data_IF_140933056608
#
_entry.id   IF_140933056608
#
_cell.length_a   1.000
_cell.length_b   1.000
_cell.length_c   1.000
_cell.angle_alpha   90.00
_cell.angle_beta   90.00
_cell.angle_gamma   90.00
#
_symmetry.space_group_name_H-M   'P 1'
#
loop_
_entity.id
_entity.type
_entity.pdbx_description
1 polymer ?
#
# COMPACT_ATOMS: atom_id res chain seq x y z
N UNK A 1 5.31 -15.92 28.09
CA UNK A 1 4.65 -16.29 26.52
C UNK A 1 5.00 -16.60 25.43
N UNK A 2 4.47 -18.31 24.48
CA UNK A 2 4.75 -18.01 23.79
C UNK A 2 3.99 -16.85 22.48
N UNK A 3 5.20 -17.25 21.17
CA UNK A 3 4.44 -15.87 20.24
C UNK A 3 3.08 -16.06 19.95
N UNK A 4 2.28 -17.05 19.93
CA UNK A 4 1.14 -17.54 19.25
C UNK A 4 -0.08 -16.86 20.54
N UNK A 5 0.19 -17.21 21.77
CA UNK A 5 -0.71 -16.25 23.26
C UNK A 5 -0.30 -14.89 22.67
N UNK A 6 0.81 -14.29 22.88
CA UNK A 6 0.76 -12.52 22.46
C UNK A 6 0.19 -12.30 21.56
N UNK A 7 0.51 -12.95 19.97
CA UNK A 7 -0.76 -12.68 19.31
C UNK A 7 -2.03 -12.84 19.09
N UNK A 8 -2.37 -13.79 19.86
CA UNK A 8 -4.18 -13.96 20.62
C UNK A 8 -4.59 -12.97 21.44
N UNK A 9 -3.84 -12.53 22.39
CA UNK A 9 -4.17 -11.51 23.19
C UNK A 9 -3.79 -9.97 22.50
N UNK A 10 -2.77 -9.82 22.17
CA UNK A 10 -2.44 -8.23 20.98
C UNK A 10 -3.48 -8.17 20.20
N UNK A 11 -4.35 -8.67 19.95
CA UNK A 11 -4.75 -8.66 18.40
C UNK A 11 -6.38 -7.95 18.56
N UNK A 12 -6.81 -8.08 19.44
CA UNK A 12 -8.22 -7.25 19.64
C UNK A 12 -8.24 -5.58 19.53
N UNK A 13 -7.03 -5.00 20.29
CA UNK A 13 -6.36 -4.07 20.35
C UNK A 13 -5.62 -3.45 18.60
N UNK A 14 -5.06 -4.59 18.40
CA UNK A 14 -4.72 -3.98 16.65
C UNK A 14 -5.14 -3.48 15.89
N UNK A 15 -6.45 -4.71 16.10
CA UNK A 15 -7.82 -4.75 14.98
C UNK A 15 -8.70 -3.74 15.36
N UNK A 16 -8.48 -2.79 16.46
CA UNK A 16 -8.99 -2.22 16.81
C UNK A 16 -9.10 -0.49 16.59
N UNK A 17 -7.37 -0.74 16.29
CA UNK A 17 -6.70 -0.04 15.65
C UNK A 17 -6.76 0.49 14.01
N UNK A 18 -6.92 -1.12 13.91
CA UNK A 18 -6.88 -1.03 12.34
C UNK A 18 -8.49 -0.59 11.99
N UNK A 19 -9.44 -0.98 12.29
CA UNK A 19 -10.71 -0.53 12.42
C UNK A 19 -10.92 1.23 12.16
N UNK A 20 -10.47 1.68 13.35
CA UNK A 20 -10.15 3.11 13.40
C UNK A 20 -9.74 4.13 12.42
N UNK A 21 -8.67 3.24 11.50
CA UNK A 21 -7.63 3.75 10.42
C UNK A 21 -8.68 4.06 9.55
N UNK A 22 -9.70 2.69 9.31
CA UNK A 22 -10.19 2.84 8.05
C UNK A 22 -11.97 3.40 8.17
N UNK A 23 -11.95 3.81 9.11
CA UNK A 23 -13.03 5.26 9.48
C UNK A 23 -13.35 5.94 8.67
N UNK A 24 -14.59 6.03 7.77
CA UNK A 24 -14.84 7.09 6.94
C UNK A 24 -14.02 8.22 7.55
N UNK A 25 -14.43 8.87 8.64
CA UNK A 25 -13.52 10.04 9.10
C UNK A 25 -12.24 10.00 8.79
N UNK A 26 -11.34 9.35 8.57
CA UNK A 26 -9.93 9.06 8.39
C UNK A 26 -8.99 9.30 7.47
N UNK A 27 -10.39 8.19 6.46
CA UNK A 27 -9.41 7.98 4.74
C UNK A 27 -10.24 8.79 4.18
N UNK A 28 -10.00 9.91 3.76
CA UNK A 28 -9.66 10.74 2.71
C UNK A 28 -8.59 10.68 1.48
N UNK A 29 -8.49 11.06 0.17
CA UNK A 29 -7.84 11.44 -1.00
C UNK A 29 -6.63 12.01 -0.12
N UNK A 30 -5.34 11.68 -0.02
CA UNK A 30 -4.17 11.77 0.07
C UNK A 30 -3.30 12.50 -0.74
N UNK A 31 -3.70 12.48 -2.15
CA UNK A 31 -3.17 13.76 -3.09
C UNK A 31 -4.35 15.11 -3.17
N UNK A 32 -3.69 16.17 -3.19
CA UNK A 32 -4.57 17.21 -3.22
C UNK A 32 -4.46 17.86 -4.89
N UNK A 33 -5.28 18.73 -5.15
CA UNK A 33 -5.12 19.81 -6.74
C UNK A 33 -6.62 19.68 -7.35
N UNK A 34 -6.50 20.33 -7.58
CA UNK A 34 -8.10 20.31 -8.69
C UNK A 34 -7.78 19.15 -10.00
N UNK A 35 -6.52 19.04 -10.48
CA UNK A 35 -6.39 18.03 -11.14
C UNK A 35 -6.58 16.82 -10.89
N UNK A 36 -6.03 16.43 -9.73
CA UNK A 36 -6.48 15.14 -9.70
C UNK A 36 -7.94 14.41 -9.44
N UNK A 37 -8.44 16.24 -8.74
CA UNK A 37 -9.98 16.21 -8.75
C UNK A 37 -11.18 15.79 -9.63
N UNK A 38 -10.09 16.27 -10.47
CA UNK A 38 -11.25 16.36 -12.21
C UNK A 38 -11.26 14.94 -12.66
N UNK A 39 -9.76 13.66 -12.50
CA UNK A 39 -9.78 13.20 -12.94
C UNK A 39 -10.75 11.94 -12.90
N UNK A 40 -11.45 11.27 -14.00
CA UNK A 40 -12.29 9.85 -13.79
C UNK A 40 -11.34 8.99 -12.75
N UNK A 41 -11.75 8.04 -12.54
CA UNK A 41 -11.92 7.00 -11.54
C UNK A 41 -10.51 6.20 -11.64
N UNK A 42 -10.50 5.57 -13.15
CA UNK A 42 -8.84 5.28 -13.71
C UNK A 42 -7.73 6.22 -13.50
N UNK A 43 -8.14 7.42 -13.91
CA UNK A 43 -6.48 8.00 -13.85
C UNK A 43 -6.13 8.96 -12.12
N UNK A 44 -6.82 8.39 -11.46
CA UNK A 44 -7.30 8.47 -9.84
C UNK A 44 -6.10 7.25 -9.44
N UNK A 45 -6.64 5.99 -9.68
CA UNK A 45 -5.59 5.19 -9.69
C UNK A 45 -4.66 5.27 -10.21
N UNK A 46 -4.59 5.40 -11.51
CA UNK A 46 -2.88 5.43 -11.66
C UNK A 46 -1.82 6.66 -11.06
N UNK A 47 -2.74 7.81 -10.56
CA UNK A 47 -1.82 8.52 -10.36
C UNK A 47 -1.34 8.23 -9.06
N UNK A 48 -2.15 7.28 -8.18
CA UNK A 48 -2.02 6.71 -6.95
C UNK A 48 -0.97 5.45 -6.85
N UNK A 49 -1.34 4.99 -8.32
CA UNK A 49 -0.19 3.85 -8.19
C UNK A 49 1.42 4.32 -8.74
N UNK A 50 1.21 5.76 -9.36
CA UNK A 50 2.79 6.20 -9.45
C UNK A 50 3.28 6.73 -8.23
N UNK A 51 2.40 7.09 -7.31
CA UNK A 51 2.90 7.51 -6.12
C UNK A 51 3.76 6.47 -5.53
N UNK A 52 3.15 5.26 -5.37
CA UNK A 52 3.26 4.09 -4.79
C UNK A 52 4.69 3.31 -5.11
N UNK A 53 4.78 3.65 -6.39
CA UNK A 53 6.01 3.14 -7.08
C UNK A 53 7.39 4.21 -6.44
N UNK A 54 7.31 5.17 -5.95
CA UNK A 54 8.03 6.27 -6.18
C UNK A 54 8.28 6.47 -4.13
N UNK A 55 7.40 6.11 -3.81
CA UNK A 55 7.44 6.37 -2.32
C UNK A 55 8.47 5.16 -2.19
N UNK A 56 9.39 5.33 -2.05
CA UNK A 56 10.74 4.81 -1.13
C UNK A 56 11.91 5.64 -0.65
N UNK A 57 12.29 5.82 0.41
CA UNK A 57 13.23 6.54 0.94
C UNK A 57 13.12 7.89 0.68
N UNK A 58 11.97 8.18 0.51
CA UNK A 58 11.03 9.74 0.40
C UNK A 58 10.43 10.06 1.66
N UNK A 59 10.07 11.43 1.83
CA UNK A 59 9.26 11.60 2.59
C UNK A 59 7.91 11.75 2.32
N UNK A 60 6.78 10.85 3.36
CA UNK A 60 6.06 10.92 2.40
C UNK A 60 5.08 12.14 2.11
N UNK A 61 4.96 13.46 3.16
CA UNK A 61 4.50 14.36 2.27
C UNK A 61 5.49 15.14 0.96
N UNK A 62 6.38 15.09 0.68
CA UNK A 62 7.03 15.26 -0.90
C UNK A 62 6.47 14.09 -1.37
N UNK A 63 6.37 12.62 -1.57
CA UNK A 63 5.56 11.73 -2.53
C UNK A 63 3.81 12.09 -3.18
N UNK A 64 3.04 12.64 -1.25
CA UNK A 64 2.15 12.30 -2.14
C UNK A 64 1.54 13.93 -2.38
N UNK A 65 1.94 15.01 -1.50
CA UNK A 65 1.88 16.35 -1.76
C UNK A 65 2.36 17.11 -3.04
N UNK A 66 3.43 16.88 -3.48
CA UNK A 66 4.35 16.87 -4.61
C UNK A 66 4.46 16.28 -5.88
N UNK A 67 4.67 14.84 -5.38
CA UNK A 67 4.63 14.24 -6.65
C UNK A 67 3.57 13.46 -6.70
N UNK A 68 1.93 13.51 -6.24
CA UNK A 68 1.11 13.31 -6.39
C UNK A 68 0.11 14.43 -7.11
N UNK A 69 0.34 15.48 -6.90
CA UNK A 69 0.04 16.69 -8.26
C UNK A 69 0.40 16.47 -9.73
N UNK A 70 1.70 16.33 -9.47
CA UNK A 70 2.78 16.25 -11.07
C UNK A 70 2.18 15.36 -11.32
N UNK A 71 2.57 13.84 -11.31
CA UNK A 71 1.83 12.64 -11.73
C UNK A 71 0.33 12.72 -12.03
N UNK A 72 -0.80 13.71 -10.90
CA UNK A 72 -1.97 13.83 -11.89
C UNK A 72 -2.28 14.32 -13.31
N UNK A 73 -0.96 15.35 -13.56
CA UNK A 73 -1.00 16.07 -14.81
C UNK A 73 -0.48 14.91 -15.41
N UNK A 74 0.41 14.20 -15.48
CA UNK A 74 1.18 13.58 -16.73
C UNK A 74 0.25 12.23 -16.72
N UNK A 75 -1.07 11.90 -15.96
CA UNK A 75 -1.81 11.24 -16.09
C UNK A 75 -3.02 11.70 -17.00
N UNK A 76 -3.26 13.14 -16.61
CA UNK A 76 -4.17 13.72 -17.39
C UNK A 76 -3.93 13.79 -19.08
N UNK A 77 -3.22 13.82 -19.09
CA UNK A 77 -2.29 13.97 -20.66
C UNK A 77 -2.39 12.92 -21.37
N UNK A 78 -1.76 11.65 -20.48
CA UNK A 78 -1.23 9.97 -20.64
C UNK A 78 -2.85 9.94 -21.27
N UNK A 79 -3.85 10.06 -20.39
CA UNK A 79 -5.67 9.48 -20.78
C UNK A 79 -5.90 10.00 -22.07
N UNK A 80 -5.35 11.81 -22.17
CA UNK A 80 -6.29 12.27 -23.42
C UNK A 80 -5.44 11.91 -24.68
N UNK A 81 -4.14 11.91 -24.77
CA UNK A 81 -3.51 12.28 -25.79
C UNK A 81 -2.34 10.80 -26.66
N UNK A 82 -1.88 10.33 -25.46
CA UNK A 82 -0.74 9.02 -25.39
C UNK A 82 -1.65 7.84 -26.57
N UNK A 83 -1.18 6.97 -27.32
CA UNK A 83 -1.19 5.99 -28.10
C UNK A 83 -0.37 5.14 -28.26
N UNK A 84 1.06 5.54 -28.49
CA UNK A 84 1.84 4.56 -28.46
C UNK A 84 3.15 4.57 -27.40
N UNK A 85 3.66 3.78 -27.42
CA UNK A 85 5.28 3.51 -26.64
C UNK A 85 5.76 4.85 -26.99
N UNK A 86 5.90 4.97 -28.19
CA UNK A 86 6.81 6.52 -27.89
C UNK A 86 6.44 7.61 -27.70
N UNK A 87 4.71 7.75 -28.00
CA UNK A 87 4.63 8.97 -27.03
C UNK A 87 4.31 8.50 -25.53
N UNK A 88 4.55 7.75 -25.27
CA UNK A 88 4.40 7.67 -23.50
C UNK A 88 6.14 8.12 -23.06
N UNK A 89 6.95 7.96 -23.88
CA UNK A 89 8.41 8.35 -23.90
C UNK A 89 8.17 10.00 -24.11
N UNK A 90 8.00 10.55 -24.66
CA UNK A 90 8.10 11.83 -25.29
C UNK A 90 7.10 12.69 -23.96
N UNK A 91 6.03 11.68 -23.49
CA UNK A 91 4.92 12.43 -22.82
C UNK A 91 5.95 12.67 -21.48
N UNK A 92 6.88 11.74 -21.15
CA UNK A 92 7.10 11.60 -19.78
C UNK A 92 8.79 12.80 -19.98
N UNK A 93 9.47 12.80 -21.33
CA UNK A 93 10.31 13.41 -21.23
C UNK A 93 9.61 14.99 -21.55
N UNK A 94 8.38 15.26 -21.30
CA UNK A 94 8.37 16.58 -21.32
C UNK A 94 7.85 17.27 -20.47
N UNK A 95 7.52 15.97 -19.01
CA UNK A 95 7.40 16.64 -18.06
C UNK A 95 8.29 16.31 -17.09
N UNK A 96 10.02 16.21 -17.28
CA UNK A 96 11.23 16.11 -16.80
C UNK A 96 12.06 17.44 -17.39
N UNK A 97 13.17 17.44 -16.38
CA UNK A 97 14.06 18.06 -16.56
C UNK A 97 15.16 17.18 -15.79
N UNK A 98 15.55 16.83 -17.02
CA UNK A 98 17.50 16.52 -16.59
C UNK A 98 18.76 17.26 -16.24
N UNK A 99 19.20 16.11 -15.63
CA UNK A 99 20.39 16.89 -14.83
C UNK A 99 21.80 15.28 -14.85
N UNK A 100 22.69 15.43 -15.96
CA UNK A 100 23.34 14.79 -15.83
C UNK A 100 23.88 13.79 -14.93
N UNK A 101 24.15 12.30 -14.91
CA UNK A 101 24.15 11.43 -13.93
C UNK A 101 23.34 11.48 -12.84
N UNK A 102 21.69 12.56 -13.15
CA UNK A 102 21.01 12.58 -11.48
C UNK A 102 19.55 11.65 -12.64
N UNK A 103 18.92 11.51 -11.70
CA UNK A 103 17.36 10.97 -11.78
C UNK A 103 16.06 12.44 -12.23
N UNK A 104 15.76 12.06 -13.74
CA UNK A 104 14.95 13.54 -13.52
C UNK A 104 13.90 13.63 -13.24
N UNK A 105 13.76 15.30 -12.59
CA UNK A 105 12.63 15.52 -12.09
C UNK A 105 11.81 16.28 -12.65
N UNK A 106 10.39 15.30 -12.26
CA UNK A 106 9.30 16.14 -12.62
C UNK A 106 8.99 17.02 -11.99
N UNK A 107 8.36 17.88 -13.38
CA UNK A 107 7.83 19.61 -13.08
C UNK A 107 6.45 19.27 -13.59
N UNK A 108 5.49 20.22 -12.62
CA UNK A 108 4.14 20.32 -13.08
C UNK A 108 4.25 21.77 -14.08
N UNK A 109 3.19 21.37 -15.14
CA UNK A 109 3.69 22.74 -15.82
C UNK A 109 1.71 23.27 -15.70
N UNK A 110 0.93 23.10 -14.70
CA UNK A 110 -0.25 24.23 -14.71
C UNK A 110 -0.39 23.96 -12.94
N UNK A 111 0.11 23.22 -12.55
CA UNK A 111 0.23 23.31 -10.63
C UNK A 111 1.03 23.91 -9.87
N UNK A 112 1.05 25.15 -8.72
CA UNK A 112 1.83 25.47 -8.42
C UNK A 112 1.95 25.25 -6.59
N UNK A 113 3.27 25.35 -5.77
CA UNK A 113 3.29 25.51 -4.57
C UNK A 113 4.57 26.93 -4.37
N UNK A 114 3.51 28.04 -3.87
CA UNK A 114 4.17 29.22 -3.47
C UNK A 114 4.46 29.59 -4.07
N UNK A 115 3.94 29.78 -5.55
CA UNK A 115 3.96 30.78 -6.69
C UNK A 115 4.72 29.94 -8.04
N UNK A 116 5.69 29.48 -7.77
CA UNK A 116 6.63 27.87 -7.40
C UNK A 116 5.94 27.04 -8.66
N UNK A 117 6.13 26.60 -9.70
CA UNK A 117 6.04 24.82 -10.32
C UNK A 117 6.11 23.71 -9.04
N UNK A 118 5.04 22.99 -9.06
CA UNK A 118 5.46 22.07 -8.17
C UNK A 118 6.47 20.87 -9.18
N UNK A 119 7.87 20.42 -8.18
CA UNK A 119 8.50 19.76 -8.43
C UNK A 119 9.00 18.27 -7.59
N UNK A 120 9.12 17.05 -8.00
CA UNK A 120 9.13 15.93 -7.36
C UNK A 120 10.21 14.98 -8.02
N UNK A 121 11.23 15.05 -7.54
CA UNK A 121 12.49 13.92 -7.92
C UNK A 121 12.22 12.50 -7.48
N UNK A 122 11.71 11.03 -8.29
CA UNK A 122 11.66 9.95 -7.79
C UNK A 122 12.96 10.07 -7.30
N UNK A 123 14.02 8.72 -6.19
CA UNK A 123 15.10 8.34 -5.61
C UNK A 123 16.03 7.67 -6.99
N UNK A 124 15.33 7.07 -7.41
CA UNK A 124 16.42 6.00 -8.17
C UNK A 124 15.34 5.93 -9.59
N UNK A 125 16.54 5.45 -10.43
CA UNK A 125 16.51 5.43 -11.78
C UNK A 125 15.22 3.93 -12.35
N UNK A 126 15.22 3.12 -11.54
CA UNK A 126 14.28 1.89 -11.08
C UNK A 126 13.12 2.73 -11.04
N UNK A 127 12.70 3.43 -10.51
CA UNK A 127 10.89 4.29 -10.57
C UNK A 127 10.89 5.01 -11.87
N UNK A 128 11.63 5.28 -12.50
CA UNK A 128 11.20 5.68 -14.02
C UNK A 128 10.85 4.72 -14.85
N UNK A 129 11.71 3.55 -14.72
CA UNK A 129 11.49 2.16 -15.69
C UNK A 129 10.29 1.61 -15.06
N UNK A 130 9.69 1.77 -13.82
CA UNK A 130 8.69 1.40 -13.39
C UNK A 130 7.53 2.30 -14.12
N UNK A 131 7.81 3.47 -13.87
CA UNK A 131 6.26 4.18 -14.16
C UNK A 131 6.44 4.42 -15.86
N UNK A 132 7.62 4.17 -16.79
CA UNK A 132 7.13 3.82 -18.41
C UNK A 132 6.84 2.57 -18.26
N UNK A 133 6.96 1.63 -17.41
CA UNK A 133 6.40 -0.08 -18.12
C UNK A 133 4.88 0.50 -17.83
N UNK A 134 4.47 1.07 -16.55
CA UNK A 134 3.18 0.72 -16.04
C UNK A 134 2.42 1.66 -17.00
N UNK A 135 2.71 2.65 -17.73
CA UNK A 135 2.04 3.61 -18.95
C UNK A 135 2.37 3.10 -20.22
N UNK A 136 3.33 2.29 -20.12
CA UNK A 136 3.59 1.78 -21.93
C UNK A 136 2.71 0.61 -22.11
N UNK A 137 2.79 -0.41 -20.92
CA UNK A 137 1.83 -1.68 -21.12
C UNK A 137 0.35 -1.77 -21.04
N UNK A 138 -0.02 -0.47 -20.15
CA UNK A 138 -1.50 -0.18 -20.16
C UNK A 138 -2.01 -0.01 -21.28
N UNK A 139 -0.93 0.75 -22.24
CA UNK A 139 -2.04 1.38 -23.53
C UNK A 139 -2.64 0.26 -24.21
N UNK A 140 -2.15 -1.41 -24.38
CA UNK A 140 -3.27 -2.41 -24.50
C UNK A 140 -4.32 -2.37 -23.63
N UNK A 141 -4.72 -2.52 -22.53
CA UNK A 141 -5.76 -2.08 -21.62
C UNK A 141 -6.21 -0.71 -21.22
N UNK A 142 -6.39 -0.16 -22.16
CA UNK A 142 -7.37 1.05 -22.27
C UNK A 142 -6.89 2.24 -21.10
N UNK A 143 -5.30 1.93 -21.11
CA UNK A 143 -4.71 2.49 -19.41
C UNK A 143 -5.71 2.88 -18.18
N UNK A 144 -5.62 1.48 -18.06
CA UNK A 144 -6.87 1.40 -16.91
C UNK A 144 -6.05 -0.32 -16.06
N UNK A 145 -5.63 -0.12 -15.02
CA UNK A 145 -5.45 -1.29 -14.33
C UNK A 145 -7.04 -2.25 -14.25
N UNK A 146 -7.78 -1.66 -13.86
CA UNK A 146 -8.68 -2.56 -13.79
C UNK A 146 -9.12 -3.37 -15.53
N UNK A 147 -9.28 -2.76 -15.96
CA UNK A 147 -9.26 -2.93 -17.88
C UNK A 147 -7.87 -4.44 -17.53
N UNK A 148 -6.82 -3.93 -17.20
CA UNK A 148 -5.60 -4.91 -17.41
C UNK A 148 -5.98 -6.34 -16.69
N UNK A 149 -6.17 -6.39 -15.22
CA UNK A 149 -6.90 -7.37 -14.45
C UNK A 149 -7.95 -8.18 -15.32
N UNK A 150 -9.20 -7.38 -15.35
CA UNK A 150 -9.90 -8.13 -16.52
C UNK A 150 -9.71 -8.80 -17.67
N UNK A 151 -8.80 -8.51 -18.69
CA UNK A 151 -8.30 -9.10 -19.50
C UNK A 151 -7.84 -10.40 -18.84
N UNK A 152 -7.57 -10.38 -17.62
CA UNK A 152 -6.71 -11.83 -17.29
C UNK A 152 -7.70 -12.50 -16.19
N UNK A 153 -8.82 -12.38 -16.38
CA UNK A 153 -9.93 -12.98 -15.04
C UNK A 153 -9.78 -14.55 -15.62
N UNK A 154 -9.77 -15.14 -16.66
CA UNK A 154 -9.43 -16.52 -16.17
C UNK A 154 -8.42 -16.81 -15.43
N UNK A 155 -6.98 -16.10 -15.43
CA UNK A 155 -5.95 -16.26 -14.18
C UNK A 155 -6.45 -16.10 -12.94
N UNK A 156 -6.74 -14.90 -12.51
CA UNK A 156 -7.79 -14.75 -11.69
C UNK A 156 -8.51 -15.53 -11.20
N UNK A 157 -9.76 -16.01 -11.58
CA UNK A 157 -10.43 -17.15 -11.14
C UNK A 157 -9.80 -18.40 -11.21
N UNK A 158 -8.49 -18.78 -11.91
CA UNK A 158 -7.62 -20.04 -11.05
C UNK A 158 -7.60 -20.34 -10.23
N UNK A 159 -7.89 -19.89 -8.62
CA UNK A 159 -7.55 -19.91 -7.80
C UNK A 159 -7.47 -21.51 -7.27
N UNK A 160 -6.18 -22.10 -6.49
CA UNK A 160 -6.03 -23.52 -6.96
C UNK A 160 -5.33 -23.97 -5.63
N UNK A 161 -6.29 -24.77 -4.41
CA UNK A 161 -5.39 -25.15 -3.14
C UNK A 161 -5.98 -24.33 -2.41
N UNK A 162 -5.43 -24.70 -1.27
CA UNK A 162 -5.76 -23.46 -0.11
C UNK A 162 -4.33 -22.65 -0.26
N UNK A 163 -3.85 -22.27 -0.20
CA UNK A 163 -2.69 -21.15 -0.60
C UNK A 163 -2.36 -20.68 -1.51
N UNK A 164 -3.64 -20.20 -1.71
CA UNK A 164 -4.20 -19.34 -3.59
C UNK A 164 -5.19 -18.45 -2.91
N UNK A 165 -4.87 -17.37 -3.95
CA UNK A 165 -6.46 -16.29 -3.62
C UNK A 165 -6.03 -15.42 -5.00
N UNK A 166 -7.49 -14.94 -5.16
CA UNK A 166 -7.48 -13.65 -6.48
C UNK A 166 -6.73 -12.50 -5.61
N UNK A 167 -6.38 -12.22 -4.68
CA UNK A 167 -5.80 -11.33 -4.14
C UNK A 167 -4.30 -11.27 -4.57
N UNK A 168 -3.44 -12.31 -4.45
CA UNK A 168 -2.26 -12.94 -4.25
C UNK A 168 -1.74 -12.36 -5.95
N UNK A 169 -3.15 -13.29 -6.88
CA UNK A 169 -3.36 -13.21 -8.02
C UNK A 169 -3.13 -11.53 -8.55
N UNK A 170 -3.61 -10.87 -8.27
CA UNK A 170 -4.08 -9.47 -8.59
C UNK A 170 -2.56 -8.25 -8.46
N UNK A 171 -2.42 -9.17 -6.99
CA UNK A 171 -0.86 -8.63 -6.40
C UNK A 171 -0.16 -8.78 -7.50
N UNK A 172 0.34 -10.31 -8.20
CA UNK A 172 1.41 -10.86 -8.86
C UNK A 172 0.83 -10.33 -10.93
N UNK A 173 -0.24 -9.59 -11.18
CA UNK A 173 -0.39 -9.22 -12.01
C UNK A 173 0.59 -7.59 -12.24
N UNK A 174 0.25 -7.20 -11.07
CA UNK A 174 0.28 -5.70 -10.61
C UNK A 174 2.17 -5.88 -10.53
N UNK A 175 2.73 -6.78 -10.10
CA UNK A 175 4.25 -6.79 -9.81
C UNK A 175 4.54 -6.92 -11.34
N UNK A 176 4.55 -7.91 -12.33
CA UNK A 176 4.39 -7.98 -13.53
C UNK A 176 4.28 -6.70 -14.26
N UNK A 177 3.37 -5.84 -13.75
CA UNK A 177 3.32 -4.47 -14.87
C UNK A 177 4.42 -3.65 -14.63
N UNK A 178 4.79 -3.69 -13.62
CA UNK A 178 5.60 -2.18 -12.63
C UNK A 178 7.17 -2.71 -11.86
N UNK A 179 7.33 -4.29 -11.73
CA UNK A 179 8.20 -4.37 -11.02
C UNK A 179 8.91 -5.44 -11.38
N UNK A 180 7.95 -6.18 -11.87
CA UNK A 180 9.24 -7.75 -12.90
C UNK A 180 10.17 -7.38 -13.30
N UNK A 181 11.48 -7.77 -13.30
CA UNK A 181 12.67 -7.51 -13.56
C UNK A 181 13.26 -6.15 -14.44
N UNK A 182 12.69 -5.28 -12.79
CA UNK A 182 13.48 -4.21 -12.94
C UNK A 182 14.79 -4.01 -12.77
N UNK A 183 16.08 -3.36 -13.71
CA UNK A 183 16.95 -3.17 -13.44
C UNK A 183 17.62 -1.32 -12.90
N UNK A 184 18.38 -1.70 -11.85
CA UNK A 184 19.34 0.38 -11.84
C UNK A 184 19.68 0.35 -13.40
N UNK A 185 19.54 1.68 -13.16
CA UNK A 185 20.59 2.58 -14.11
C UNK A 185 19.83 3.12 -15.28
N UNK A 186 18.09 3.33 -15.53
CA UNK A 186 17.81 4.19 -15.89
C UNK A 186 17.37 5.45 -15.62
N UNK A 187 18.35 6.13 -15.46
CA UNK A 187 18.10 7.91 -14.68
C UNK A 187 17.77 8.92 -15.74
N UNK A 188 17.67 9.32 -17.08
CA UNK A 188 16.95 9.94 -17.72
C UNK A 188 15.93 9.68 -18.85
N UNK A 189 14.95 10.01 -19.12
CA UNK A 189 14.24 9.70 -20.24
C UNK A 189 14.62 10.89 -21.63
N UNK A 190 16.12 11.47 -21.51
CA UNK A 190 15.93 12.27 -22.13
C UNK A 190 17.21 11.68 -22.82
N UNK A 191 18.17 11.56 -21.97
CA UNK A 191 19.71 11.06 -22.42
C UNK A 191 19.49 9.20 -22.46
N UNK A 192 18.27 8.64 -22.51
CA UNK A 192 18.37 6.85 -22.45
C UNK A 192 17.10 6.74 -23.07
N UNK A 193 16.67 7.53 -23.81
CA UNK A 193 14.94 6.91 -24.28
C UNK A 193 15.13 6.30 -25.24
N UNK A 194 16.33 5.72 -25.86
CA UNK A 194 16.65 4.65 -26.86
C UNK A 194 15.94 3.37 -25.87
N UNK A 195 16.83 3.48 -25.30
CA UNK A 195 17.58 2.10 -23.90
C UNK A 195 15.99 1.75 -22.96
N UNK A 196 14.87 2.87 -22.79
CA UNK A 196 13.59 2.70 -22.33
C UNK A 196 12.76 2.23 -23.60
N UNK A 197 12.80 2.94 -24.58
CA UNK A 197 11.78 2.60 -25.98
C UNK A 197 12.01 0.46 -25.94
N UNK A 198 13.82 0.21 -25.94
CA UNK A 198 13.69 -1.07 -26.11
C UNK A 198 13.10 -2.21 -25.43
N UNK A 199 13.87 -1.16 -23.56
CA UNK A 199 12.87 -2.19 -22.75
C UNK A 199 11.32 -2.65 -23.14
N UNK A 200 10.72 -1.20 -23.28
CA UNK A 200 9.30 -1.21 -22.94
C UNK A 200 8.87 -2.37 -24.37
N UNK A 201 9.15 -2.57 -25.68
CA UNK A 201 9.06 -3.16 -26.83
C UNK A 201 8.99 -4.48 -25.90
N UNK A 202 10.72 -4.73 -25.72
CA UNK A 202 11.12 -5.98 -25.28
C UNK A 202 10.18 -6.81 -24.09
N UNK A 203 9.79 -5.84 -22.89
CA UNK A 203 8.46 -6.35 -22.04
C UNK A 203 7.32 -6.83 -22.27
N UNK A 204 6.61 -5.11 -23.07
CA UNK A 204 5.32 -5.88 -23.78
C UNK A 204 5.08 -7.01 -24.80
N UNK A 205 5.82 -7.51 -25.32
CA UNK A 205 6.33 -8.58 -26.23
C UNK A 205 6.21 -9.95 -25.07
N UNK A 206 7.30 -10.11 -24.24
CA UNK A 206 7.45 -10.86 -23.01
C UNK A 206 6.27 -11.25 -22.24
N UNK A 207 5.74 -10.13 -21.58
CA UNK A 207 4.39 -9.81 -21.27
C UNK A 207 3.23 -10.42 -22.20
N UNK A 208 3.06 -10.44 -23.09
CA UNK A 208 2.35 -11.24 -23.49
C UNK A 208 1.78 -11.88 -24.05
N UNK A 209 3.26 -12.97 -24.38
CA UNK A 209 3.63 -13.96 -24.75
C UNK A 209 3.27 -14.70 -22.92
N UNK A 210 3.35 -14.58 -22.33
CA UNK A 210 3.54 -15.38 -21.37
C UNK A 210 2.28 -15.03 -20.32
N UNK A 211 1.55 -14.32 -20.49
CA UNK A 211 -0.70 -13.97 -20.36
C UNK A 211 -1.00 -14.61 -21.47
N UNK A 212 -0.82 -15.42 -22.36
CA UNK A 212 -1.35 -16.10 -23.14
C UNK A 212 -0.68 -17.89 -23.10
N UNK A 213 -0.05 -18.04 -22.27
CA UNK A 213 0.89 -19.13 -21.58
C UNK A 213 0.10 -19.30 -20.60
N UNK A 214 -0.95 -20.25 -20.30
CA UNK A 214 -1.12 -20.17 -19.21
C UNK A 214 -0.62 -20.79 -17.98
N UNK A 215 0.20 -22.19 -18.47
CA UNK A 215 1.15 -22.85 -17.99
C UNK A 215 2.23 -22.27 -17.34
N UNK A 216 2.86 -21.13 -18.17
CA UNK A 216 3.94 -20.57 -17.32
C UNK A 216 3.43 -19.64 -16.87
N UNK A 217 2.07 -18.62 -16.88
CA UNK A 217 2.02 -17.60 -15.87
C UNK A 217 1.72 -18.54 -14.65
N UNK A 218 0.86 -19.45 -14.69
CA UNK A 218 1.08 -20.21 -13.13
C UNK A 218 2.16 -20.65 -12.34
N UNK A 219 3.09 -21.26 -13.47
CA UNK A 219 5.00 -21.28 -13.36
C UNK A 219 5.30 -20.12 -12.59
N UNK A 220 5.63 -19.19 -13.23
CA UNK A 220 6.04 -17.54 -12.85
C UNK A 220 5.21 -17.26 -11.48
N UNK A 221 4.02 -17.42 -11.20
CA UNK A 221 3.24 -16.86 -10.33
C UNK A 221 3.31 -17.94 -9.01
N UNK A 222 3.90 -19.37 -9.27
CA UNK A 222 4.54 -20.20 -7.94
C UNK A 222 5.60 -19.74 -7.28
N UNK A 223 6.80 -19.33 -8.44
CA UNK A 223 7.86 -18.86 -8.01
C UNK A 223 7.92 -17.59 -7.65
N UNK A 224 7.08 -16.37 -8.04
CA UNK A 224 6.81 -15.21 -7.19
C UNK A 224 6.04 -15.10 -5.93
N UNK A 225 5.22 -16.26 -5.51
CA UNK A 225 4.56 -16.38 -4.51
C UNK A 225 5.80 -17.24 -3.52
N UNK A 226 6.62 -17.89 -3.92
CA UNK A 226 8.04 -18.37 -2.60
C UNK A 226 8.45 -17.35 -2.57
N UNK A 227 9.44 -16.26 -3.66
CA UNK A 227 10.42 -15.67 -3.45
C UNK A 227 10.44 -14.56 -3.59
N UNK A 228 9.34 -13.91 -4.15
CA UNK A 228 9.23 -12.20 -4.58
C UNK A 228 8.17 -11.11 -3.95
N UNK A 229 7.14 -11.99 -3.36
CA UNK A 229 5.77 -12.22 -3.15
C UNK A 229 5.69 -10.55 -2.15
N UNK A 230 6.95 -10.57 -1.04
CA UNK A 230 6.82 -9.64 0.23
C UNK A 230 7.47 -8.21 -0.35
N UNK A 231 6.50 -7.38 -1.95
CA UNK A 231 6.78 -6.46 -2.20
C UNK A 231 6.15 -5.28 -1.58
N UNK A 232 7.09 -4.57 -0.68
CA UNK A 232 6.56 -3.50 0.55
C UNK A 232 4.96 -2.44 -0.49
N UNK A 233 5.70 -1.82 -1.72
CA UNK A 233 4.64 -0.80 -2.08
C UNK A 233 3.43 -1.34 -3.05
N UNK A 234 3.78 -2.61 -3.56
CA UNK A 234 2.69 -3.29 -4.24
C UNK A 234 1.39 -3.59 -2.93
N UNK A 235 1.77 -4.12 -1.85
CA UNK A 235 1.25 -4.55 -1.08
C UNK A 235 0.06 -3.73 -0.45
N UNK A 236 1.63 -2.39 -0.28
CA UNK A 236 0.57 -0.90 0.08
C UNK A 236 -0.46 -0.78 -0.95
N UNK A 237 -0.35 -0.46 -1.87
CA UNK A 237 -1.07 0.20 -3.10
C UNK A 237 -2.75 -1.05 -2.97
N UNK A 238 -1.98 -2.30 -2.92
CA UNK A 238 -3.25 -2.97 -3.11
C UNK A 238 -4.37 -3.14 -1.91
N UNK A 239 -3.72 -2.73 -1.09
CA UNK A 239 -4.43 -2.56 0.38
C UNK A 239 -5.33 -1.42 0.44
N UNK A 240 -5.01 -0.06 -0.07
CA UNK A 240 -5.90 0.78 -0.22
C UNK A 240 -6.79 0.72 -1.34
N UNK A 241 -6.90 -0.43 -2.33
CA UNK A 241 -7.44 -0.35 -3.40
C UNK A 241 -8.91 -1.33 -3.25
N UNK A 242 -8.29 -2.58 -1.85
CA UNK A 242 -9.29 -3.88 -1.11
C UNK A 242 -9.73 -3.13 0.20
N UNK A 243 -9.10 -2.31 0.84
CA UNK A 243 -9.49 -2.02 2.65
C UNK A 243 -10.73 -1.35 2.64
N UNK A 244 -12.02 -1.82 2.80
CA UNK A 244 -13.44 -1.44 3.43
C UNK A 244 -12.86 0.16 3.61
N UNK A 245 -13.46 1.53 3.08
CA UNK A 245 -13.27 2.31 3.92
C UNK A 245 -12.09 3.61 3.40
N UNK A 246 -11.43 2.52 2.98
CA UNK A 246 -10.04 3.15 1.82
C UNK A 246 -11.46 4.16 0.70
N UNK A 247 -10.53 5.34 0.91
CA UNK A 247 -10.94 6.14 -0.92
C UNK A 247 -10.72 5.52 -2.01
N UNK A 248 -9.84 4.94 -1.90
CA UNK A 248 -9.23 4.26 -3.10
C UNK A 248 -10.33 2.99 -3.15
N UNK A 249 -10.44 2.50 -2.49
CA UNK A 249 -11.34 1.54 -2.71
C UNK A 249 -12.98 1.55 -3.28
N UNK A 250 -13.21 2.45 -2.85
CA UNK A 250 -14.21 3.26 -3.59
C UNK A 250 -14.24 3.29 -4.96
N UNK A 251 -13.09 4.52 -5.50
CA UNK A 251 -12.49 4.29 -6.81
C UNK A 251 -12.24 3.67 -7.50
N UNK A 252 -11.66 2.47 -7.07
CA UNK A 252 -11.45 0.91 -7.37
C UNK A 252 -12.29 0.40 -8.19
N UNK A 253 -13.08 0.12 -7.11
CA UNK A 253 -14.63 -0.91 -6.92
C UNK A 253 -15.38 0.00 -8.63
N UNK A 254 -15.45 1.09 -8.36
CA UNK A 254 -16.45 2.03 -9.61
C UNK A 254 -15.28 1.36 -11.21
N UNK A 255 -14.24 1.39 -10.92
CA UNK A 255 -13.15 0.96 -12.15
C UNK A 255 -13.86 -0.48 -12.56
N UNK A 256 -13.78 -1.10 -11.39
CA UNK A 256 -13.99 -2.66 -12.11
C UNK A 256 -15.75 -2.34 -12.10
N UNK A 257 -16.46 -1.76 -11.66
CA UNK A 257 -17.85 -1.71 -12.48
C UNK A 257 -18.23 -1.58 -13.83
N UNK A 258 -18.62 -2.26 -14.63
CA UNK A 258 -18.85 -2.57 -16.08
C UNK A 258 -17.43 -2.92 -16.85
N UNK A 259 -16.34 -3.29 -15.96
CA UNK A 259 -15.55 -4.09 -16.54
C UNK A 259 -15.17 -5.51 -16.30
N UNK A 260 -15.21 -5.87 -14.83
CA UNK A 260 -15.15 -7.44 -14.69
C UNK A 260 -16.05 -7.71 -15.00
N UNK A 261 -16.04 -9.10 -15.00
CA UNK A 261 -17.36 -10.47 -14.68
C UNK A 261 -17.96 -10.37 -13.54
N UNK A 262 -18.89 -10.54 -13.57
CA UNK A 262 -19.93 -10.59 -11.95
C UNK A 262 -19.52 -11.12 -10.77
N UNK A 263 -18.66 -12.44 -11.76
CA UNK A 263 -17.87 -13.04 -10.46
C UNK A 263 -17.23 -12.58 -9.84
N UNK A 264 -15.68 -12.00 -10.64
CA UNK A 264 -14.57 -11.05 -9.57
C UNK A 264 -15.67 -10.31 -8.69
N UNK A 265 -16.16 -9.01 -9.36
CA UNK A 265 -17.23 -8.57 -8.47
C UNK A 265 -17.88 -9.27 -6.94
N UNK A 266 -18.42 -10.21 -6.98
CA UNK A 266 -19.03 -11.40 -5.84
C UNK A 266 -17.49 -11.60 -4.66
N UNK A 267 -16.60 -12.51 -5.57
CA UNK A 267 -15.64 -12.35 -4.80
C UNK A 267 -14.62 -11.34 -3.84
N UNK A 268 -14.93 -10.29 -4.69
CA UNK A 268 -14.22 -8.97 -4.04
C UNK A 268 -15.43 -8.69 -3.28
N UNK A 269 -16.68 -8.65 -3.07
CA UNK A 269 -18.00 -8.49 -1.82
C UNK A 269 -17.33 -9.43 -0.73
N UNK A 270 -16.70 -10.48 -0.99
CA UNK A 270 -16.46 -11.22 0.51
C UNK A 270 -15.15 -10.77 0.95
N UNK A 271 -15.57 -9.42 1.80
CA UNK A 271 -14.43 -8.69 2.49
C UNK A 271 -13.38 -9.75 2.88
N UNK A 272 -13.96 -10.33 4.36
CA UNK A 272 -12.78 -11.46 5.00
C UNK A 272 -12.28 -11.70 4.39
N UNK A 273 -12.79 -13.14 3.35
CA UNK A 273 -11.69 -13.77 2.58
C UNK A 273 -10.43 -13.20 2.04
N UNK A 274 -10.86 -11.89 1.12
CA UNK A 274 -10.08 -10.78 0.25
C UNK A 274 -9.13 -10.62 1.42
N UNK A 275 -9.83 -9.59 2.76
CA UNK A 275 -8.36 -9.12 3.17
C UNK A 275 -7.29 -10.01 4.11
N UNK A 276 -7.81 -11.58 4.47
CA UNK A 276 -7.52 -12.33 4.99
C UNK A 276 -5.85 -12.90 3.95
N UNK A 277 -5.67 -12.87 3.15
CA UNK A 277 -4.85 -12.75 1.93
C UNK A 277 -3.61 -11.59 1.46
N UNK A 278 -4.13 -10.08 1.88
CA UNK A 278 -3.52 -9.55 1.82
C UNK A 278 -1.88 -9.24 3.19
N UNK A 279 -1.14 -9.19 2.19
CA UNK A 279 0.85 -9.43 3.47
C UNK A 279 0.84 -7.85 3.71
N UNK A 280 1.16 -8.18 4.67
CA UNK A 280 1.71 -6.41 5.55
C UNK A 280 2.76 -5.91 4.82
N UNK A 281 2.72 -4.79 4.46
CA UNK A 281 3.66 -4.45 3.69
C UNK A 281 5.09 -4.27 4.86
N UNK A 282 6.12 -5.01 3.93
CA UNK A 282 7.57 -5.43 4.92
C UNK A 282 8.40 -3.80 5.22
N UNK A 283 7.92 -2.95 6.32
CA UNK A 283 8.87 -2.03 6.49
C UNK A 283 9.61 -1.95 8.09
N UNK A 284 10.38 -0.86 8.10
CA UNK A 284 10.95 -1.12 9.58
C UNK A 284 10.23 -0.91 10.54
N UNK A 285 9.32 -0.25 10.46
CA UNK A 285 8.03 0.02 11.50
C UNK A 285 7.30 -1.31 12.22
N UNK A 286 6.44 -1.64 10.85
CA UNK A 286 6.31 -3.12 11.35
C UNK A 286 6.93 -4.44 11.80
N UNK A 287 8.33 -4.41 11.02
CA UNK A 287 9.50 -5.53 11.30
C UNK A 287 9.35 -4.82 13.01
N UNK A 288 10.00 -3.84 13.40
CA UNK A 288 10.38 -3.59 14.23
C UNK A 288 9.00 -4.46 15.59
N UNK A 289 7.86 -3.61 15.51
CA UNK A 289 6.98 -4.17 15.98
C UNK A 289 6.63 -5.21 16.14
N UNK A 290 6.78 -5.82 14.91
CA UNK A 290 6.30 -7.76 15.11
C UNK A 290 7.55 -8.17 16.17
N UNK A 291 8.85 -7.85 16.17
CA UNK A 291 9.80 -8.53 16.74
C UNK A 291 9.37 -8.00 17.75
N UNK A 292 9.23 -6.56 18.62
CA UNK A 292 9.15 -6.04 19.75
C UNK A 292 7.56 -7.00 20.80
N UNK A 293 6.72 -7.50 20.00
CA UNK A 293 5.63 -8.23 20.46
C UNK A 293 5.88 -9.47 20.57
N UNK A 294 6.49 -10.30 19.27
CA UNK A 294 6.64 -11.86 19.01
C UNK A 294 7.97 -12.20 19.58
N UNK A 295 9.08 -11.64 19.16
CA UNK A 295 10.33 -11.94 19.33
C UNK A 295 10.86 -12.37 18.14
N UNK A 296 11.79 -13.23 18.36
CA UNK A 296 13.00 -13.31 16.87
C UNK A 296 11.78 -14.44 16.13
N UNK A 297 10.51 -15.22 16.93
CA UNK A 297 9.83 -15.89 15.63
C UNK A 297 9.02 -15.45 15.35
N UNK A 298 8.99 -14.01 14.69
CA UNK A 298 8.35 -13.52 13.86
C UNK A 298 8.69 -11.97 13.83
N UNK A 299 9.53 -12.47 12.81
CA UNK A 299 11.06 -10.76 12.48
C UNK A 299 10.69 -10.63 10.97
N UNK A 300 9.51 -11.04 10.27
CA UNK A 300 9.63 -10.96 8.73
C UNK A 300 8.10 -10.97 8.43
N UNK A 301 7.43 -10.41 7.45
CA UNK A 301 5.84 -10.88 7.04
C UNK A 301 5.43 -12.35 6.93
N UNK A 302 6.58 -12.89 6.34
CA UNK A 302 6.46 -14.15 5.76
C UNK A 302 6.16 -15.12 7.20
N UNK A 303 7.09 -14.55 8.11
CA UNK A 303 6.93 -15.39 9.29
C UNK A 303 5.89 -15.06 10.26
N UNK A 304 4.95 -13.90 10.22
CA UNK A 304 4.03 -13.56 10.81
C UNK A 304 2.78 -14.43 9.93
N UNK A 305 2.29 -14.06 8.38
CA UNK A 305 2.13 -15.32 7.58
C UNK A 305 1.57 -16.45 8.30
N UNK A 306 3.29 -16.81 8.38
CA UNK A 306 2.69 -18.34 8.72
C UNK A 306 2.10 -18.36 10.37
N UNK A 307 2.35 -17.72 10.97
CA UNK A 307 2.38 -17.60 12.34
C UNK A 307 0.50 -17.20 12.31
N UNK A 308 -0.37 -16.49 11.40
CA UNK A 308 -1.58 -16.21 11.00
C UNK A 308 -2.04 -17.88 10.72
N UNK A 309 -1.27 -18.30 9.90
CA UNK A 309 -1.79 -19.63 9.13
C UNK A 309 -2.27 -21.00 10.19
N UNK A 310 -1.05 -21.23 11.25
CA UNK A 310 -1.37 -21.97 12.50
C UNK A 310 -2.55 -21.64 13.00
N UNK A 311 -2.71 -20.16 13.36
CA UNK A 311 -3.59 -19.87 14.73
C UNK A 311 -4.75 -20.03 13.96
N UNK A 312 -5.35 -19.93 12.77
CA UNK A 312 -6.46 -19.95 12.40
C UNK A 312 -6.59 -21.79 11.68
N UNK A 313 -6.34 -22.23 11.80
CA UNK A 313 -5.85 -23.88 11.82
C UNK A 313 -6.41 -24.35 13.21
N UNK A 314 -5.96 -23.29 14.11
CA UNK A 314 -5.90 -23.71 15.35
C UNK A 314 -7.41 -23.56 15.81
N UNK A 315 -8.09 -22.74 14.90
CA UNK A 315 -9.55 -21.88 15.94
C UNK A 315 -9.24 -20.93 16.69
N UNK A 316 -8.02 -20.53 17.38
CA UNK A 316 -7.67 -19.62 17.98
C UNK A 316 -8.24 -18.37 17.50
N UNK A 317 -8.00 -17.62 15.95
CA UNK A 317 -8.37 -16.68 15.63
C UNK A 317 -9.90 -16.78 14.50
N UNK A 318 -10.31 -16.00 14.49
CA UNK A 318 -11.52 -15.98 13.21
C UNK A 318 -11.38 -15.51 12.34
N UNK A 319 -12.12 -15.15 11.05
CA UNK A 319 -11.75 -14.66 10.07
C UNK A 319 -11.53 -12.87 9.75
N UNK A 320 -11.84 -12.78 11.31
CA UNK A 320 -11.67 -10.83 11.12
C UNK A 320 -10.19 -10.45 11.31
N UNK A 321 -9.13 -11.44 11.34
CA UNK A 321 -7.87 -11.36 11.71
C UNK A 321 -7.14 -11.66 10.23
N UNK A 322 -6.11 -11.24 9.62
CA UNK A 322 -5.30 -10.80 8.98
C UNK A 322 -4.02 -9.83 9.16
N UNK A 323 -3.15 -10.68 8.20
CA UNK A 323 -1.71 -10.25 9.06
C UNK A 323 -1.26 -8.43 8.52
N UNK A 324 -1.95 -7.92 7.61
CA UNK A 324 -2.13 -6.45 6.93
C UNK A 324 -2.22 -5.75 8.47
N UNK A 325 -3.63 -6.10 9.18
CA UNK A 325 -3.99 -5.11 10.12
C UNK A 325 -2.63 -4.72 11.02
N UNK A 326 -1.58 -5.11 10.97
CA UNK A 326 -0.11 -4.87 11.68
C UNK A 326 0.06 -3.50 10.98
N UNK A 327 -0.30 -3.57 9.92
CA UNK A 327 1.08 -2.07 9.43
C UNK A 327 -0.09 -1.07 9.98
N UNK A 328 -0.86 -0.88 10.94
CA UNK A 328 -0.87 -0.14 11.93
C UNK A 328 -0.10 0.38 12.54
N UNK A 329 0.96 -0.28 12.82
CA UNK A 329 2.41 0.04 13.51
C UNK A 329 3.12 1.08 12.85
N UNK A 330 2.77 1.19 11.63
CA UNK A 330 3.07 2.51 10.59
C UNK A 330 2.99 3.85 11.50
N UNK A 331 1.57 3.91 12.07
CA UNK A 331 1.35 5.25 12.70
C UNK A 331 1.67 5.13 13.74
N UNK A 332 1.07 3.84 14.89
CA UNK A 332 1.36 3.46 16.36
C UNK A 332 2.89 3.82 16.26
N UNK A 333 3.84 3.51 16.01
CA UNK A 333 5.48 3.48 16.82
C UNK A 333 6.45 4.51 16.63
N UNK A 334 5.89 5.23 15.67
CA UNK A 334 6.51 6.43 15.45
C UNK A 334 6.00 7.56 16.89
N UNK A 335 4.51 7.47 16.96
CA UNK A 335 4.12 8.36 18.03
C UNK A 335 4.41 7.60 19.09
N UNK A 336 4.67 6.39 19.77
CA UNK A 336 4.98 5.60 20.77
C UNK A 336 6.41 6.32 21.26
N UNK A 337 7.47 5.49 20.27
CA UNK A 337 8.58 5.85 20.37
C UNK A 337 9.54 6.93 20.08
N UNK A 338 9.43 7.53 18.83
CA UNK A 338 10.07 8.65 18.64
C UNK A 338 9.83 9.91 18.99
N UNK A 339 8.47 10.06 19.47
CA UNK A 339 7.88 11.19 20.09
C UNK A 339 7.91 11.13 21.28
N UNK A 340 8.20 9.35 22.44
CA UNK A 340 8.36 9.43 23.47
C UNK A 340 7.74 9.73 24.65
N UNK A 341 6.07 8.72 23.75
CA UNK A 341 5.21 8.53 24.21
C UNK A 341 4.51 6.88 24.75
N UNK A 342 6.09 6.59 25.09
CA UNK A 342 6.06 5.04 26.09
C UNK A 342 4.77 4.66 26.79
N UNK A 343 4.14 5.50 27.91
CA UNK A 343 3.79 5.69 29.01
C UNK A 343 2.18 5.52 28.69
N UNK A 344 1.96 5.85 27.43
CA UNK A 344 1.04 5.91 26.93
C UNK A 344 0.45 4.42 25.59
N UNK A 345 1.64 3.93 25.91
CA UNK A 345 1.36 2.20 25.08
C UNK A 345 0.34 1.28 25.72
N UNK A 346 -0.71 1.29 25.26
CA UNK A 346 -1.58 -0.01 25.42
C UNK A 346 -0.86 -1.04 25.32
N UNK A 347 -0.04 -1.52 25.13
CA UNK A 347 1.04 -2.58 25.37
C UNK A 347 1.89 -2.74 26.44
N UNK A 348 1.71 -2.08 27.58
CA UNK A 348 2.85 -1.84 28.54
C UNK A 348 1.81 -1.93 30.03
N UNK A 349 2.80 -2.78 30.70
CA UNK A 349 1.55 -3.12 32.18
C UNK A 349 1.17 -1.70 32.98
N UNK A 350 2.09 -0.60 32.79
CA UNK A 350 2.23 0.64 33.73
C UNK A 350 1.46 1.47 33.04
N UNK A 351 0.52 1.55 32.01
CA UNK A 351 -0.05 2.51 31.07
C UNK A 351 -0.83 3.28 31.28
N UNK A 352 -1.04 4.69 31.74
CA UNK A 352 -1.83 6.02 31.73
C UNK A 352 -2.46 6.31 30.76
N UNK A 353 -2.67 5.78 29.49
CA UNK A 353 -4.06 5.83 28.40
C UNK A 353 -5.30 5.80 28.64
N UNK A 354 -5.74 4.89 30.09
CA UNK A 354 -6.38 5.32 30.79
C UNK A 354 -7.24 6.81 30.88
N UNK A 355 -6.40 7.61 31.87
CA UNK A 355 -6.30 8.72 31.94
C UNK A 355 -7.28 9.72 30.68
N UNK A 356 -7.06 9.25 29.59
CA UNK A 356 -7.59 10.28 27.88
C UNK A 356 -9.02 9.53 27.80
N UNK A 357 -9.35 8.76 28.42
CA UNK A 357 -10.65 7.86 28.15
C UNK A 357 -12.07 8.46 28.51
N UNK A 358 -12.81 8.90 27.43
CA UNK A 358 -14.08 9.76 27.71
C UNK A 358 -15.07 9.35 28.59
N UNK A 359 -15.12 8.06 29.52
CA UNK A 359 -15.72 7.46 30.30
C UNK A 359 -17.23 6.39 29.37
N UNK A 360 -17.37 5.91 30.29
CA UNK A 360 -18.41 4.42 29.83
C UNK A 360 -19.84 5.11 29.33
N UNK A 361 -19.84 6.38 29.58
CA UNK A 361 -21.49 6.94 29.79
C UNK A 361 -21.89 8.07 28.91
N UNK A 362 -20.89 8.29 27.54
CA UNK A 362 -20.83 9.12 26.66
C UNK A 362 -20.87 8.46 25.10
N UNK A 363 -21.97 9.09 24.73
CA UNK A 363 -22.08 8.34 23.11
C UNK A 363 -21.39 9.24 21.97
N UNK A 364 -21.78 8.75 20.96
CA UNK A 364 -21.28 8.17 19.45
C UNK A 364 -20.79 9.44 18.33
N UNK A 365 -20.84 10.73 18.81
CA UNK A 365 -20.48 11.79 17.67
C UNK A 365 -19.17 12.33 18.38
N UNK A 366 -18.31 12.14 19.31
CA UNK A 366 -17.30 12.30 19.55
C UNK A 366 -15.94 11.49 18.68
N UNK A 367 -14.89 12.31 18.91
CA UNK A 367 -13.63 11.34 17.89
C UNK A 367 -12.94 10.81 19.43
N UNK A 368 -12.54 9.51 19.40
CA UNK A 368 -11.73 8.99 20.28
C UNK A 368 -10.50 9.70 20.49
N UNK A 369 -9.84 10.06 22.05
CA UNK A 369 -8.92 10.49 22.21
C UNK A 369 -7.50 9.31 22.05
N UNK A 370 -8.23 8.33 22.39
CA UNK A 370 -6.98 7.34 22.64
C UNK A 370 -7.04 6.72 20.99
N UNK A 371 -7.57 7.02 20.11
CA UNK A 371 -7.09 6.40 18.77
C UNK A 371 -6.40 7.51 17.63
N UNK A 372 -6.64 8.87 18.56
CA UNK A 372 -6.21 10.01 18.13
C UNK A 372 -4.56 10.16 19.17
N UNK A 373 -4.43 9.83 19.97
CA UNK A 373 -3.35 9.88 20.61
C UNK A 373 -2.10 8.93 20.33
N UNK A 374 -3.04 7.33 19.95
CA UNK A 374 -2.01 6.05 19.83
C UNK A 374 -1.20 6.47 18.48
N UNK A 375 -2.34 6.57 17.29
CA UNK A 375 -2.09 6.48 15.58
C UNK A 375 -2.65 7.84 15.01
N UNK A 376 -3.05 8.81 15.55
CA UNK A 376 -3.70 9.78 14.83
C UNK A 376 -4.63 10.11 14.50
N UNK A 377 -5.74 8.88 14.53
CA UNK A 377 -6.66 8.60 13.68
C UNK A 377 -7.96 9.52 14.65
N UNK A 378 -8.96 10.11 13.69
CA UNK A 378 -9.92 10.45 13.86
C UNK A 378 -11.39 9.80 13.74
N UNK A 379 -11.31 8.82 14.18
CA UNK A 379 -12.41 8.09 14.74
C UNK A 379 -13.77 8.07 15.86
N UNK A 380 -14.81 7.41 15.59
CA UNK A 380 -15.63 7.68 16.17
C UNK A 380 -15.22 7.25 17.35
N UNK A 381 -15.74 7.77 18.84
CA UNK A 381 -15.68 6.82 20.09
C UNK A 381 -16.56 6.04 21.21
N UNK A 382 -16.14 4.46 20.89
CA UNK A 382 -17.47 3.69 21.26
C UNK A 382 -16.55 3.11 22.79
N UNK A 383 -16.79 3.51 23.63
CA UNK A 383 -16.38 3.16 25.05
C UNK A 383 -16.66 2.01 25.67
N UNK A 384 -18.08 1.40 25.48
CA UNK A 384 -18.25 0.60 25.67
C UNK A 384 -17.39 -0.98 25.59
N UNK A 385 -16.64 -0.85 24.59
CA UNK A 385 -15.98 -1.84 23.45
C UNK A 385 -14.74 -1.74 23.40
N UNK A 386 -13.98 -1.03 23.93
CA UNK A 386 -12.85 -0.85 24.02
C UNK A 386 -11.77 -1.65 24.68
N UNK A 387 -10.76 -2.42 23.58
CA UNK A 387 -9.85 -3.81 24.37
C UNK A 387 -8.73 -3.30 25.31
N UNK A 388 -8.35 -1.84 24.91
CA UNK A 388 -7.25 -1.05 25.38
C UNK A 388 -7.32 -1.31 27.23
N UNK A 389 -8.50 -1.55 27.63
CA UNK A 389 -8.50 -1.75 29.43
C UNK A 389 -8.53 -3.09 29.71
N UNK A 390 -8.55 -3.82 28.94
CA UNK A 390 -9.26 -5.07 29.27
C UNK A 390 -7.78 -6.17 29.09
N UNK A 391 -6.48 -5.51 28.83
CA UNK A 391 -5.34 -6.19 28.36
C UNK A 391 -3.85 -5.98 29.16
N UNK A 392 -3.46 -7.00 29.85
CA UNK A 392 -2.16 -6.75 30.91
C UNK A 392 -1.22 -7.36 29.89
N UNK A 393 0.13 -6.64 29.12
CA UNK A 393 1.20 -7.12 28.49
C UNK A 393 1.89 -6.93 29.27
N UNK A 394 3.05 -7.60 28.87
CA UNK A 394 4.61 -7.42 29.07
C UNK A 394 5.02 -5.91 28.38
N UNK A 395 5.73 -5.58 28.96
CA UNK A 395 6.43 -3.56 28.80
C UNK A 395 6.87 -3.48 27.30
N UNK A 396 5.86 -3.67 26.25
CA UNK A 396 6.10 -3.80 24.79
C UNK A 396 7.33 -2.19 24.35
N UNK A 397 6.69 -1.30 25.07
CA UNK A 397 7.19 0.15 24.59
C UNK A 397 8.27 0.13 25.82
N UNK A 398 9.43 -0.21 26.12
CA UNK A 398 10.54 -0.10 26.86
C UNK A 398 11.28 0.14 25.99
N UNK A 399 12.52 0.78 26.45
CA UNK A 399 13.77 0.87 25.69
C UNK A 399 13.31 1.82 24.34
N UNK A 400 12.05 2.41 24.18
CA UNK A 400 12.01 3.39 22.75
C UNK A 400 12.50 4.58 22.80
N UNK A 401 12.69 4.99 24.79
CA UNK A 401 13.83 6.33 24.62
C UNK A 401 15.20 5.99 23.63
N UNK A 402 15.52 7.04 23.09
CA UNK A 402 16.57 7.51 22.68
C UNK A 402 17.73 7.99 24.17
N UNK A 403 18.52 7.20 24.58
CA UNK A 403 19.19 8.18 25.88
C UNK A 403 19.77 9.67 25.04
N UNK A 404 19.09 10.45 24.96
CA UNK A 404 20.02 11.93 24.91
C UNK A 404 20.69 12.19 25.48
N UNK A 405 22.06 11.08 25.41
CA UNK A 405 23.31 11.73 26.52
C UNK A 405 23.30 13.68 26.11
N UNK A 406 22.79 13.93 27.35
CA UNK A 406 23.25 15.34 27.31
C UNK A 406 24.96 15.35 27.43
N UNK A 407 25.88 15.87 26.81
CA UNK A 407 27.23 16.08 26.55
C UNK A 407 27.36 17.33 27.35
#
# INVERSE_FOLDING_TARGET
MDALEKLSKSWPIIKWLDDARWSSSSSGSIIPGDVFESLEERGKILTHWLCYITDQQRPYEQVWNQGGPVFAEVIAEYLSSVQTIDHVLDLLSSYTVSTEGMVDEYVSQRQKLQELPIRYTPRFGMHQLSIARSLGLLLRYQKSIATYLSANERFLLRVTGEYDSITWRMAFLLYLLSYDQIRKGMLSFHSQQLEFRQDLQRKDNELQLLLHDMNQLENRYQKWVRWERFHKRLWAALRDYLKPGSYFEVVFMKCLEGTVGTEILSLLNRRYDILSWLELPGDTWNLQFSWKLFGANVASPQELRNSYIKLREMGIITGNFYPEQFDISFDFSPRMCDKGNEDLCPFRRETIIAKYCVGRDKTSDKYCPVTMVLCGYKSRCHPGNCPVMNATFENLCAGCRIQISVV
#
